data_IF_579311355254
#
_entry.id   IF_579311355254
#
_cell.length_a   1.000
_cell.length_b   1.000
_cell.length_c   1.000
_cell.angle_alpha   90.00
_cell.angle_beta   90.00
_cell.angle_gamma   90.00
#
_symmetry.space_group_name_H-M   'P 1'
#
loop_
_entity.id
_entity.type
_entity.pdbx_description
1 polymer ?
#
# COMPACT_ATOMS: atom_id res chain seq x y z
N UNK A 1 -21.46 -18.02 -27.80
CA UNK A 1 -21.78 -16.66 -27.40
C UNK A 1 -21.12 -15.97 -26.68
N UNK A 2 -19.99 -15.63 -26.84
CA UNK A 2 -18.94 -15.24 -25.31
C UNK A 2 -18.25 -14.03 -26.23
N UNK A 3 -18.38 -13.51 -26.96
CA UNK A 3 -17.76 -12.27 -27.31
C UNK A 3 -18.54 -10.74 -27.48
N UNK A 4 -19.75 -10.71 -26.65
CA UNK A 4 -20.60 -9.38 -26.96
C UNK A 4 -20.76 -8.59 -25.02
N UNK A 5 -20.34 -9.77 -24.56
CA UNK A 5 -20.69 -8.98 -22.93
C UNK A 5 -19.37 -8.88 -22.22
N UNK A 6 -18.70 -9.27 -22.65
CA UNK A 6 -16.92 -8.93 -22.18
C UNK A 6 -16.16 -8.93 -23.23
N UNK A 7 -15.71 -7.44 -22.74
CA UNK A 7 -14.67 -6.80 -23.95
C UNK A 7 -13.10 -6.73 -22.98
N UNK A 8 -12.27 -7.81 -23.33
CA UNK A 8 -11.18 -8.31 -22.35
C UNK A 8 -10.28 -7.21 -22.56
N UNK A 9 -10.42 -6.22 -23.24
CA UNK A 9 -9.34 -5.41 -23.58
C UNK A 9 -9.88 -3.85 -22.39
N UNK A 10 -11.44 -3.46 -21.89
CA UNK A 10 -11.95 -3.34 -20.93
C UNK A 10 -11.75 -4.22 -19.67
N UNK A 11 -11.82 -5.08 -19.46
CA UNK A 11 -11.46 -6.39 -18.00
C UNK A 11 -9.87 -5.66 -17.58
N UNK A 12 -9.08 -5.90 -18.81
CA UNK A 12 -7.82 -5.70 -18.53
C UNK A 12 -7.32 -4.19 -18.41
N UNK A 13 -8.15 -3.32 -18.64
CA UNK A 13 -8.23 -2.01 -18.32
C UNK A 13 -8.66 -1.54 -16.87
N UNK A 14 -9.89 -2.48 -16.38
CA UNK A 14 -10.42 -1.95 -14.86
C UNK A 14 -9.53 -2.49 -14.00
N UNK A 15 -9.06 -3.23 -14.71
CA UNK A 15 -7.84 -4.36 -13.32
C UNK A 15 -6.49 -3.81 -13.51
N UNK A 16 -6.02 -2.53 -14.23
CA UNK A 16 -5.44 -2.10 -14.34
C UNK A 16 -5.18 -0.54 -13.44
N UNK A 17 -5.92 -0.36 -13.71
CA UNK A 17 -6.90 0.80 -12.96
C UNK A 17 -7.27 0.42 -11.41
N UNK A 18 -7.92 -0.25 -10.95
CA UNK A 18 -7.73 -1.32 -9.69
C UNK A 18 -7.12 -1.57 -8.92
N UNK A 19 -5.31 -1.83 -9.62
CA UNK A 19 -4.04 -1.72 -9.12
C UNK A 19 -3.61 -0.17 -9.13
N UNK A 20 -3.56 0.69 -10.40
CA UNK A 20 -3.28 2.24 -9.97
C UNK A 20 -4.42 2.86 -8.90
N UNK A 21 -5.16 2.58 -8.59
CA UNK A 21 -6.65 3.16 -7.49
C UNK A 21 -5.38 3.01 -6.17
N UNK A 22 -5.64 1.14 -6.23
CA UNK A 22 -4.85 1.00 -5.00
C UNK A 22 -3.57 1.58 -4.54
N UNK A 23 -2.68 1.52 -5.53
CA UNK A 23 -1.28 2.45 -5.57
C UNK A 23 -1.44 3.44 -5.20
N UNK A 24 -2.35 4.64 -5.58
CA UNK A 24 -2.61 6.07 -5.11
C UNK A 24 -2.62 5.70 -3.81
N UNK A 25 -3.74 4.90 -2.91
CA UNK A 25 -4.38 4.87 -2.06
C UNK A 25 -3.22 5.05 -0.83
N UNK A 26 -2.51 3.88 -1.15
CA UNK A 26 -1.17 3.57 -0.36
C UNK A 26 -0.42 4.59 -0.18
N UNK A 27 -0.02 5.37 -1.16
CA UNK A 27 0.97 6.78 -1.66
C UNK A 27 0.13 7.83 -0.96
N UNK A 28 -0.98 8.03 -0.69
CA UNK A 28 -1.95 8.63 0.10
C UNK A 28 -1.86 8.79 1.22
N UNK A 29 -1.99 7.64 2.13
CA UNK A 29 -1.12 7.04 3.34
C UNK A 29 -0.50 7.21 3.80
N UNK A 30 0.94 7.42 3.13
CA UNK A 30 2.19 7.47 3.14
C UNK A 30 2.83 9.04 3.40
N UNK A 31 1.93 9.59 2.26
CA UNK A 31 1.80 11.29 2.41
C UNK A 31 1.45 11.30 3.56
N UNK A 32 0.11 11.39 3.74
CA UNK A 32 -0.60 11.71 5.35
C UNK A 32 -0.07 11.49 6.67
N UNK A 33 0.59 10.66 6.43
CA UNK A 33 1.37 9.44 7.84
C UNK A 33 2.55 10.22 7.71
N UNK A 34 3.58 10.36 6.84
CA UNK A 34 5.18 10.66 6.43
C UNK A 34 5.49 9.66 6.70
N UNK A 35 5.07 8.65 7.07
CA UNK A 35 5.54 6.73 7.42
C UNK A 35 5.52 6.21 6.05
N UNK A 36 7.03 5.70 5.38
CA UNK A 36 6.87 4.66 4.60
C UNK A 36 6.32 2.99 4.98
N UNK A 37 6.01 3.04 6.31
CA UNK A 37 5.04 1.81 6.77
C UNK A 37 4.40 2.12 7.36
N UNK A 38 3.00 2.14 6.84
CA UNK A 38 1.71 2.57 7.58
C UNK A 38 0.84 1.52 8.18
N UNK A 39 1.44 -0.03 8.25
CA UNK A 39 0.57 -0.88 8.78
C UNK A 39 1.88 -2.08 9.11
N UNK A 40 1.31 -3.37 9.99
CA UNK A 40 2.37 -3.85 10.67
C UNK A 40 1.82 -5.57 9.21
N UNK A 41 0.64 -5.10 8.51
CA UNK A 41 -0.03 -5.91 7.55
C UNK A 41 1.11 -6.01 6.10
N UNK A 42 1.32 -4.78 5.92
CA UNK A 42 2.53 -4.39 4.70
C UNK A 42 3.28 -4.60 5.21
N UNK A 43 4.83 -4.65 6.34
CA UNK A 43 5.85 -5.64 6.54
C UNK A 43 5.76 -5.35 8.17
N UNK A 44 5.77 -6.58 8.37
CA UNK A 44 5.42 -6.97 10.07
C UNK A 44 6.55 -7.04 10.69
N UNK A 45 8.02 -7.16 10.28
CA UNK A 45 9.65 -7.07 10.72
C UNK A 45 10.26 -5.59 10.27
N UNK A 46 9.69 -4.94 9.32
CA UNK A 46 10.32 -3.65 8.94
C UNK A 46 9.19 -2.89 10.18
N UNK A 47 8.19 -2.54 10.90
CA UNK A 47 7.44 -2.23 11.51
C UNK A 47 8.07 -2.67 13.36
N UNK A 48 8.24 -4.06 13.32
CA UNK A 48 9.33 -4.28 14.15
C UNK A 48 10.13 -3.50 14.94
N UNK A 49 11.24 -3.26 13.80
CA UNK A 49 12.48 -2.66 13.64
C UNK A 49 12.16 -1.15 14.19
N UNK A 50 11.24 -0.70 13.21
CA UNK A 50 10.89 0.90 13.36
C UNK A 50 10.38 0.89 14.82
N UNK A 51 9.70 -0.06 15.18
CA UNK A 51 9.23 0.31 16.45
C UNK A 51 10.44 0.30 17.58
N UNK A 52 11.55 -0.54 17.66
CA UNK A 52 12.66 -0.94 18.65
C UNK A 52 13.75 0.64 18.08
N UNK A 53 13.84 0.75 16.92
CA UNK A 53 14.61 2.10 16.91
C UNK A 53 14.14 3.31 17.41
N UNK A 54 12.54 3.88 17.22
CA UNK A 54 11.79 5.01 18.24
C UNK A 54 12.04 4.56 19.87
N UNK A 55 11.55 3.30 20.24
CA UNK A 55 11.94 3.05 21.63
C UNK A 55 13.87 3.29 21.91
N UNK A 56 14.24 3.04 21.51
CA UNK A 56 15.65 3.29 21.91
C UNK A 56 15.96 4.91 21.77
N UNK A 57 15.00 5.40 20.61
CA UNK A 57 15.69 6.95 20.39
C UNK A 57 14.83 8.04 21.77
N UNK A 58 13.78 7.43 21.76
CA UNK A 58 13.01 7.97 22.87
C UNK A 58 13.31 7.70 24.48
N UNK A 59 13.90 6.79 24.62
CA UNK A 59 14.66 6.08 25.99
C UNK A 59 16.24 6.93 26.01
N UNK A 60 16.87 7.19 24.73
CA UNK A 60 17.93 8.58 25.07
C UNK A 60 17.70 9.58 25.34
N UNK A 61 16.38 10.44 25.18
CA UNK A 61 16.25 11.35 25.42
C UNK A 61 16.06 11.81 26.87
#
# INVERSE_FOLDING_TARGET
MLSLHTNAATLSAQNSLGRTQSSLSTSMTRLSTGYRINSAMDDAAGLQIATRLKAQTSGMA
#
